data_IF_355882444013
#
_entry.id   IF_355882444013
#
_cell.length_a   1.000
_cell.length_b   1.000
_cell.length_c   1.000
_cell.angle_alpha   90.00
_cell.angle_beta   90.00
_cell.angle_gamma   90.00
#
_symmetry.space_group_name_H-M   'P 1'
#
loop_
_entity.id
_entity.type
_entity.pdbx_description
1 polymer ?
#
# COMPACT_ATOMS: atom_id res chain seq x y z
N UNK A 1 -12.94 4.44 6.35
CA UNK A 1 -13.78 3.70 5.87
C UNK A 1 -14.05 2.24 6.85
N UNK A 2 -13.00 1.34 7.67
CA UNK A 2 -13.67 0.46 8.56
C UNK A 2 -14.07 0.88 9.46
N UNK A 3 -13.60 1.77 10.01
CA UNK A 3 -14.14 2.54 11.14
C UNK A 3 -16.06 2.97 11.32
N UNK A 4 -15.93 4.10 10.31
CA UNK A 4 -17.51 4.96 9.92
C UNK A 4 -18.52 3.69 10.27
N UNK A 5 -18.62 2.39 9.35
CA UNK A 5 -19.72 1.46 10.11
C UNK A 5 -19.99 0.76 10.64
N UNK A 6 -18.62 0.57 12.13
CA UNK A 6 -18.96 0.65 13.09
C UNK A 6 -19.54 1.96 14.35
N UNK A 7 -19.12 2.91 14.18
CA UNK A 7 -19.37 4.45 15.02
C UNK A 7 -20.68 4.33 14.36
N UNK A 8 -21.58 4.57 12.82
CA UNK A 8 -22.73 4.81 13.00
C UNK A 8 -23.59 3.85 13.45
N UNK A 9 -23.09 2.55 14.14
CA UNK A 9 -24.27 1.99 15.00
C UNK A 9 -24.84 2.30 15.96
N UNK A 10 -23.74 3.25 16.75
CA UNK A 10 -23.48 3.72 18.24
C UNK A 10 -23.84 5.09 18.28
N UNK A 11 -23.24 6.01 17.36
CA UNK A 11 -23.21 7.46 17.57
C UNK A 11 -24.80 7.64 17.54
N UNK A 12 -25.01 8.81 18.04
CA UNK A 12 -26.62 9.80 17.46
C UNK A 12 -26.58 9.87 16.13
N UNK A 13 -25.29 10.81 15.94
CA UNK A 13 -24.90 11.27 14.71
C UNK A 13 -23.70 11.38 14.61
N UNK A 14 -23.25 10.97 13.39
CA UNK A 14 -21.62 10.58 12.19
C UNK A 14 -21.70 11.50 11.19
N UNK A 15 -20.89 12.70 11.76
CA UNK A 15 -20.27 13.80 10.60
C UNK A 15 -19.00 13.24 10.22
N UNK A 16 -18.84 12.83 8.83
CA UNK A 16 -17.36 12.50 8.04
C UNK A 16 -17.00 13.63 7.39
N UNK A 17 -15.86 14.07 7.93
CA UNK A 17 -15.32 14.87 6.68
C UNK A 17 -13.92 14.62 6.00
N UNK A 18 -14.60 14.66 4.62
CA UNK A 18 -13.45 13.91 3.44
C UNK A 18 -12.77 15.06 2.57
N UNK A 19 -11.45 14.97 2.13
CA UNK A 19 -10.80 15.97 1.57
C UNK A 19 -11.13 15.41 0.12
N UNK A 20 -10.86 13.42 0.03
CA UNK A 20 -10.82 12.98 -1.59
C UNK A 20 -11.49 12.17 -0.75
N UNK A 21 -12.32 10.95 -2.17
CA UNK A 21 -13.12 9.66 -2.04
C UNK A 21 -11.49 8.77 -2.35
N UNK A 22 -11.64 7.29 -2.03
CA UNK A 22 -10.43 6.81 -1.82
C UNK A 22 -11.37 5.60 -2.62
N UNK A 23 -11.09 4.66 -3.72
CA UNK A 23 -11.54 3.50 -4.10
C UNK A 23 -11.92 2.58 -2.55
N UNK A 24 -12.64 1.78 -2.66
CA UNK A 24 -13.00 0.81 -1.85
C UNK A 24 -13.32 -0.71 -2.92
N UNK A 25 -13.00 -1.73 -1.79
CA UNK A 25 -13.76 -3.20 -2.34
C UNK A 25 -14.76 -4.12 -1.40
N UNK A 26 -15.45 -4.79 -1.76
CA UNK A 26 -16.07 -5.68 -0.82
C UNK A 26 -14.62 -6.40 -0.09
N UNK A 27 -15.11 -6.86 1.61
CA UNK A 27 -13.66 -7.91 2.23
C UNK A 27 -14.41 -9.25 1.87
N UNK A 28 -15.90 -9.22 2.07
CA UNK A 28 -16.51 -10.45 2.08
C UNK A 28 -16.65 -11.50 3.06
N UNK A 29 -16.10 -11.03 4.46
CA UNK A 29 -15.13 -11.86 5.54
C UNK A 29 -16.58 -12.46 5.98
N UNK A 30 -16.02 -14.09 6.34
CA UNK A 30 -16.98 -15.25 6.53
C UNK A 30 -16.53 -15.86 7.77
N UNK A 31 -17.63 -16.34 8.56
CA UNK A 31 -16.57 -17.77 9.11
C UNK A 31 -16.19 -18.38 8.68
N UNK A 32 -15.08 -19.28 9.00
CA UNK A 32 -14.73 -20.31 8.76
C UNK A 32 -14.53 -21.77 9.77
N UNK A 33 -15.57 -22.23 9.04
CA UNK A 33 -15.79 -23.94 9.84
C UNK A 33 -14.77 -24.48 10.19
N UNK A 34 -14.46 -25.63 11.23
CA UNK A 34 -13.86 -26.23 12.12
C UNK A 34 -13.11 -27.34 11.02
N UNK A 35 -14.04 -27.56 9.68
CA UNK A 35 -13.51 -29.02 8.65
C UNK A 35 -12.96 -27.94 7.67
N UNK A 36 -13.21 -26.38 7.03
CA UNK A 36 -12.70 -25.85 6.21
C UNK A 36 -11.17 -25.46 6.74
N UNK A 37 -11.24 -25.37 8.14
CA UNK A 37 -9.57 -24.97 8.90
C UNK A 37 -9.08 -25.81 9.02
N UNK A 38 -9.36 -27.43 9.35
CA UNK A 38 -9.16 -28.44 9.13
C UNK A 38 -8.11 -28.72 8.00
N UNK A 39 -8.97 -28.87 6.72
CA UNK A 39 -8.58 -28.67 5.09
C UNK A 39 -7.46 -27.85 4.90
N UNK A 40 -7.63 -26.42 5.41
CA UNK A 40 -6.38 -25.34 5.50
C UNK A 40 -5.13 -25.77 5.95
N UNK A 41 -5.25 -26.22 7.39
CA UNK A 41 -4.29 -26.55 7.63
C UNK A 41 -3.29 -27.79 7.02
N UNK A 42 -3.79 -28.61 6.64
CA UNK A 42 -3.24 -29.67 5.46
C UNK A 42 -3.00 -29.32 4.55
N UNK A 43 -2.85 -28.17 3.94
CA UNK A 43 -2.64 -27.43 2.99
C UNK A 43 -1.61 -26.27 2.96
N UNK A 44 -1.37 -25.79 4.20
CA UNK A 44 -0.14 -25.25 4.37
C UNK A 44 0.60 -24.78 3.79
N UNK A 45 1.53 -25.92 3.39
CA UNK A 45 3.01 -25.67 2.48
C UNK A 45 2.13 -25.81 0.81
N UNK A 46 1.25 -26.14 0.49
CA UNK A 46 0.78 -25.87 -0.97
C UNK A 46 0.29 -24.22 -0.84
N UNK A 47 -0.45 -23.77 -0.11
CA UNK A 47 -0.59 -22.32 0.09
C UNK A 47 0.76 -21.61 0.13
N UNK A 48 1.41 -21.95 1.10
CA UNK A 48 2.35 -21.04 1.23
C UNK A 48 3.66 -20.74 0.32
N UNK A 49 3.90 -21.97 -0.71
CA UNK A 49 4.40 -22.04 -1.72
C UNK A 49 3.63 -21.17 -2.92
N UNK A 50 2.37 -21.31 -2.96
CA UNK A 50 1.15 -20.94 -3.96
C UNK A 50 1.75 -18.66 -3.47
N UNK A 51 1.42 -18.91 -2.49
CA UNK A 51 2.15 -17.31 -2.01
C UNK A 51 3.62 -16.81 -2.49
N UNK A 52 4.39 -17.46 -2.58
CA UNK A 52 5.67 -17.45 -2.88
C UNK A 52 5.80 -16.97 -4.48
N UNK A 53 5.14 -17.37 -5.21
CA UNK A 53 4.78 -17.41 -6.67
C UNK A 53 3.92 -16.44 -7.30
N UNK A 54 3.14 -16.14 -6.40
CA UNK A 54 2.68 -14.49 -6.81
C UNK A 54 2.99 -13.09 -6.30
N UNK A 55 3.03 -12.15 -7.47
CA UNK A 55 3.50 -10.88 -7.26
C UNK A 55 3.41 -10.10 -5.67
N UNK A 56 1.92 -10.22 -5.23
CA UNK A 56 1.49 -9.90 -3.60
C UNK A 56 2.12 -10.82 -2.33
N UNK A 57 2.07 -12.17 -2.83
CA UNK A 57 2.08 -12.56 -1.66
C UNK A 57 1.60 -13.32 -1.06
N UNK A 58 -0.15 -13.35 -2.28
CA UNK A 58 -0.76 -13.79 -1.61
C UNK A 58 -1.11 -15.40 -2.35
N UNK A 59 -2.30 -16.09 -2.25
CA UNK A 59 -2.69 -17.08 -3.14
C UNK A 59 -3.52 -16.81 -4.85
N UNK A 60 -3.67 -14.84 -4.50
CA UNK A 60 -4.26 -14.51 -5.55
C UNK A 60 -3.10 -14.07 -6.85
N UNK A 61 -3.59 -14.90 -7.80
CA UNK A 61 -2.61 -14.37 -8.94
C UNK A 61 -3.23 -14.26 -10.22
N UNK A 62 -2.56 -13.10 -10.76
CA UNK A 62 -3.15 -12.44 -11.93
C UNK A 62 -3.88 -12.74 -12.65
N UNK A 63 -5.19 -12.41 -13.25
CA UNK A 63 -5.27 -13.41 -14.55
C UNK A 63 -4.33 -13.06 -15.78
N UNK A 64 -3.69 -13.88 -16.64
CA UNK A 64 -2.75 -14.59 -17.24
C UNK A 64 -3.69 -14.03 -19.06
N UNK A 65 -4.57 -14.06 -19.17
CA UNK A 65 -5.50 -14.03 -20.28
C UNK A 65 -4.82 -12.60 -21.28
N UNK A 66 -5.14 -11.78 -20.77
CA UNK A 66 -4.63 -10.18 -21.06
C UNK A 66 -6.07 -9.36 -21.11
N UNK A 67 -6.12 -8.35 -21.20
CA UNK A 67 -7.67 -7.51 -21.16
C UNK A 67 -7.86 -7.10 -22.45
N UNK A 68 -7.11 -7.31 -23.00
CA UNK A 68 -7.83 -6.88 -24.82
C UNK A 68 -7.61 -8.33 -25.87
N UNK A 69 -7.01 -9.56 -24.99
CA UNK A 69 -7.37 -10.73 -25.77
C UNK A 69 -9.39 -11.58 -25.62
N UNK A 70 -9.73 -10.97 -24.36
CA UNK A 70 -11.43 -11.47 -23.88
C UNK A 70 -11.97 -10.31 -24.74
N UNK A 71 -13.15 -10.70 -24.43
CA UNK A 71 -14.42 -9.76 -24.55
C UNK A 71 -14.78 -9.04 -23.29
N UNK A 72 -15.53 -7.95 -23.44
CA UNK A 72 -16.48 -7.19 -22.53
C UNK A 72 -16.80 -7.97 -21.23
N UNK A 73 -17.92 -9.27 -21.88
CA UNK A 73 -19.09 -9.83 -21.45
C UNK A 73 -17.75 -11.12 -20.42
N UNK A 74 -16.30 -11.29 -20.65
CA UNK A 74 -15.76 -12.16 -20.00
C UNK A 74 -15.03 -11.31 -19.26
N UNK A 75 -14.50 -10.44 -19.31
CA UNK A 75 -14.77 -9.47 -18.55
C UNK A 75 -15.28 -8.63 -17.14
N UNK A 76 -16.84 -8.87 -17.63
CA UNK A 76 -17.34 -8.41 -16.47
C UNK A 76 -18.12 -9.82 -15.76
N UNK A 77 -17.78 -10.42 -16.58
CA UNK A 77 -18.01 -12.28 -15.49
C UNK A 77 -16.96 -12.77 -14.65
N UNK A 78 -15.70 -12.08 -14.79
CA UNK A 78 -14.54 -12.07 -14.22
C UNK A 78 -14.57 -11.30 -13.01
N UNK A 79 -15.56 -10.25 -13.14
CA UNK A 79 -15.16 -8.63 -12.08
C UNK A 79 -16.41 -9.11 -11.05
N UNK A 80 -16.92 -9.55 -11.95
CA UNK A 80 -18.93 -9.83 -10.69
C UNK A 80 -18.03 -10.96 -10.15
N UNK A 81 -17.35 -12.38 -10.09
CA UNK A 81 -16.87 -12.82 -9.43
C UNK A 81 -15.40 -12.84 -8.97
N UNK A 82 -14.92 -11.60 -8.90
CA UNK A 82 -14.13 -11.15 -8.23
C UNK A 82 -14.63 -10.31 -6.86
N UNK A 83 -15.61 -9.38 -7.38
CA UNK A 83 -16.26 -8.53 -6.62
C UNK A 83 -17.26 -9.32 -5.54
N UNK A 84 -17.70 -10.20 -5.87
CA UNK A 84 -18.45 -11.35 -4.64
C UNK A 84 -17.38 -12.15 -4.24
N UNK A 85 -16.24 -12.26 -4.40
CA UNK A 85 -15.05 -13.17 -3.88
C UNK A 85 -14.88 -12.74 -2.82
N UNK A 86 -14.08 -13.14 -1.97
CA UNK A 86 -13.39 -12.57 -0.23
C UNK A 86 -11.93 -12.01 -0.90
N UNK A 87 -12.04 -10.86 0.45
CA UNK A 87 -10.54 -9.99 0.44
C UNK A 87 -9.86 -9.60 -0.91
N UNK A 88 -8.58 -9.65 -1.11
CA UNK A 88 -7.91 -9.26 -2.34
C UNK A 88 -8.18 -9.70 -3.67
N UNK A 89 -9.13 -10.55 -4.12
CA UNK A 89 -9.27 -11.30 -5.46
C UNK A 89 -9.41 -10.25 -6.26
N UNK A 90 -10.49 -8.97 -6.00
CA UNK A 90 -10.89 -8.03 -6.74
C UNK A 90 -9.85 -6.85 -7.20
N UNK A 91 -8.62 -7.16 -6.16
CA UNK A 91 -7.42 -6.32 -6.91
C UNK A 91 -6.79 -7.05 -7.32
N UNK A 92 -5.70 -8.36 -6.80
CA UNK A 92 -4.72 -8.64 -6.96
C UNK A 92 -4.94 -10.26 -8.48
N UNK A 93 -6.17 -10.50 -8.65
CA UNK A 93 -6.21 -11.62 -9.86
C UNK A 93 -7.33 -10.75 -10.66
N UNK A 94 -7.13 -9.64 -10.76
CA UNK A 94 -7.50 -9.30 -11.83
C UNK A 94 -6.57 -9.18 -13.21
N UNK A 95 -6.82 -8.45 -14.55
CA UNK A 95 -5.83 -8.01 -15.38
C UNK A 95 -4.63 -7.21 -14.95
N UNK A 96 -3.42 -7.81 -15.41
CA UNK A 96 -2.13 -6.44 -15.20
C UNK A 96 -2.40 -5.41 -15.91
N UNK A 97 -2.88 -5.16 -16.52
CA UNK A 97 -3.25 -4.19 -17.70
C UNK A 97 -4.15 -2.93 -17.03
N UNK A 98 -4.96 -3.35 -15.83
CA UNK A 98 -5.47 -2.38 -15.39
C UNK A 98 -4.87 -1.41 -14.13
N UNK A 99 -3.40 -1.87 -14.33
CA UNK A 99 -2.56 -1.34 -13.47
C UNK A 99 -1.56 -0.27 -14.49
N UNK A 100 -1.40 -0.62 -15.90
CA UNK A 100 -0.33 -0.13 -16.61
C UNK A 100 -0.48 0.77 -17.75
N UNK A 101 -2.11 0.02 -18.11
CA UNK A 101 -2.97 1.06 -19.13
C UNK A 101 -4.26 1.90 -18.61
N UNK A 102 -4.25 2.83 -19.36
CA UNK A 102 -5.71 3.99 -18.63
C UNK A 102 -6.84 3.43 -19.54
N UNK A 103 -7.18 3.10 -20.95
CA UNK A 103 -8.57 3.07 -20.96
C UNK A 103 -9.17 1.34 -20.12
N UNK A 104 -7.88 0.28 -20.26
CA UNK A 104 -8.15 -0.95 -18.85
C UNK A 104 -8.44 -0.88 -17.84
N UNK A 105 -7.77 0.63 -17.12
CA UNK A 105 -7.94 1.14 -16.04
C UNK A 105 -9.70 1.82 -15.58
N UNK A 106 -9.56 2.50 -17.13
CA UNK A 106 -11.06 2.90 -16.67
C UNK A 106 -12.02 2.48 -17.04
N UNK A 107 -12.00 1.79 -17.42
CA UNK A 107 -13.28 0.78 -17.89
C UNK A 107 -13.40 -0.26 -16.19
N UNK A 108 -12.57 -0.53 -15.67
CA UNK A 108 -12.25 -1.59 -14.53
C UNK A 108 -13.00 0.01 -13.62
N UNK A 109 -12.37 1.10 -13.24
CA UNK A 109 -13.06 1.81 -12.66
C UNK A 109 -14.79 2.21 -12.50
N UNK A 110 -14.45 2.34 -13.94
CA UNK A 110 -16.24 2.54 -14.26
C UNK A 110 -17.17 1.12 -13.78
N UNK A 111 -16.84 0.09 -13.84
CA UNK A 111 -17.60 -0.77 -12.90
C UNK A 111 -17.69 -0.96 -11.57
N UNK A 112 -16.37 -0.30 -10.76
CA UNK A 112 -16.62 -0.11 -9.61
C UNK A 112 -17.59 0.49 -8.91
N UNK A 113 -17.49 2.30 -9.54
CA UNK A 113 -18.29 2.94 -9.70
C UNK A 113 -20.07 2.90 -9.76
N UNK A 114 -20.35 2.25 -10.71
CA UNK A 114 -21.71 1.54 -11.10
C UNK A 114 -21.92 0.51 -9.69
N UNK A 115 -20.95 -0.44 -9.56
CA UNK A 115 -21.40 -1.12 -7.50
C UNK A 115 -21.58 -0.18 -6.50
N UNK A 116 -20.73 1.04 -6.84
CA UNK A 116 -21.17 1.90 -5.59
C UNK A 116 -22.22 2.87 -5.68
N UNK A 117 -22.63 2.97 -7.27
CA UNK A 117 -24.08 3.77 -7.65
C UNK A 117 -24.98 2.58 -6.93
N UNK A 118 -25.32 1.29 -7.00
CA UNK A 118 -26.15 0.34 -6.43
C UNK A 118 -26.46 0.43 -5.15
N UNK A 119 -25.46 0.67 -4.38
CA UNK A 119 -24.51 0.45 -2.55
C UNK A 119 -25.28 1.65 -2.14
N UNK A 120 -25.64 3.16 -2.49
CA UNK A 120 -25.81 4.42 -2.19
C UNK A 120 -27.06 4.67 -2.89
N UNK A 121 -28.34 4.81 -1.64
CA UNK A 121 -29.72 5.29 -1.72
C UNK A 121 -29.64 6.66 -2.75
N UNK A 122 -29.02 7.89 -2.39
CA UNK A 122 -28.79 9.06 -2.78
C UNK A 122 -27.52 9.65 -3.91
N UNK A 123 -28.11 9.43 -5.25
CA UNK A 123 -27.40 9.37 -6.21
C UNK A 123 -26.06 10.54 -6.22
N UNK A 124 -26.30 11.44 -5.21
CA UNK A 124 -25.38 12.43 -5.10
C UNK A 124 -24.38 12.54 -4.26
N UNK A 125 -24.88 11.63 -3.07
CA UNK A 125 -23.66 11.09 -2.27
C UNK A 125 -23.36 10.02 -3.10
N UNK A 126 -23.55 9.11 -3.62
CA UNK A 126 -23.04 8.40 -4.43
C UNK A 126 -21.49 8.49 -5.37
N UNK A 127 -22.12 9.70 -6.15
CA UNK A 127 -20.48 10.55 -7.02
C UNK A 127 -19.86 10.88 -5.92
N UNK A 128 -20.25 11.76 -5.16
CA UNK A 128 -19.41 12.08 -4.04
C UNK A 128 -18.24 11.19 -3.65
N UNK A 129 -18.75 9.76 -3.00
CA UNK A 129 -17.74 8.57 -2.87
C UNK A 129 -17.19 7.74 -3.86
N UNK A 130 -17.22 8.02 -5.00
CA UNK A 130 -16.70 7.66 -6.15
C UNK A 130 -15.40 8.88 -6.18
N UNK A 131 -14.23 8.45 -6.41
CA UNK A 131 -12.95 9.15 -6.55
C UNK A 131 -13.13 9.75 -8.16
N UNK A 132 -12.26 10.63 -8.71
CA UNK A 132 -12.55 10.94 -9.87
C UNK A 132 -10.97 11.30 -10.31
N UNK A 133 -10.47 11.35 -9.31
CA UNK A 133 -8.85 12.10 -9.63
C UNK A 133 -7.95 10.76 -9.84
N UNK A 134 -8.51 10.16 -9.80
CA UNK A 134 -7.81 8.19 -10.20
C UNK A 134 -7.95 7.57 -10.02
N UNK A 135 -7.80 6.41 -11.14
CA UNK A 135 -8.70 5.01 -10.89
C UNK A 135 -8.16 3.97 -10.44
N UNK A 136 -9.22 2.93 -10.31
CA UNK A 136 -9.35 1.97 -9.50
C UNK A 136 -7.58 1.34 -9.00
N UNK A 137 -7.12 1.00 -7.78
CA UNK A 137 -5.92 0.10 -8.01
C UNK A 137 -4.86 1.06 -7.89
N UNK A 138 -4.62 2.45 -8.23
CA UNK A 138 -3.81 3.60 -8.45
C UNK A 138 -3.05 4.16 -6.99
N UNK A 139 -4.29 3.90 -6.32
CA UNK A 139 -3.64 4.18 -4.59
C UNK A 139 -4.66 2.54 -4.20
N UNK A 140 -3.67 2.89 -2.65
CA UNK A 140 -4.34 1.45 -1.81
C UNK A 140 -5.77 1.24 -1.63
N UNK A 141 -6.25 0.31 -2.16
CA UNK A 141 -7.40 -0.51 -2.24
C UNK A 141 -8.02 -0.98 -0.84
N UNK A 142 -8.52 -0.17 0.35
CA UNK A 142 -8.88 -0.52 1.55
C UNK A 142 -10.14 -1.94 1.24
N UNK A 143 -10.49 -2.80 1.95
CA UNK A 143 -11.25 -3.55 1.91
C UNK A 143 -12.27 -2.87 2.68
N UNK A 144 -13.74 -2.71 2.53
CA UNK A 144 -14.69 -2.48 3.43
C UNK A 144 -15.96 -3.76 3.53
N UNK A 145 -16.68 -3.54 4.98
CA UNK A 145 -17.95 -3.86 5.05
C UNK A 145 -18.69 -2.93 5.67
N UNK A 146 -20.19 -3.24 4.71
CA UNK A 146 -20.87 -1.61 4.49
C UNK A 146 -20.70 -0.33 4.88
N UNK A 147 -19.63 -0.18 3.99
CA UNK A 147 -18.78 1.07 4.04
C UNK A 147 -19.93 2.19 3.24
N UNK A 148 -20.26 1.21 2.25
CA UNK A 148 -21.25 2.85 1.35
C UNK A 148 -22.72 2.51 2.03
N UNK A 149 -23.25 1.29 2.39
CA UNK A 149 -24.71 1.55 3.32
C UNK A 149 -24.56 2.39 4.24
N UNK A 150 -23.31 2.72 5.48
CA UNK A 150 -23.38 3.53 6.47
C UNK A 150 -23.67 4.41 5.77
N UNK A 151 -23.60 5.19 4.52
CA UNK A 151 -24.12 6.93 4.07
C UNK A 151 -25.59 6.39 3.83
N UNK A 152 -26.71 5.26 3.99
CA UNK A 152 -28.05 5.29 3.58
C UNK A 152 -28.38 5.94 5.31
N UNK A 153 -27.80 5.76 6.36
CA UNK A 153 -28.28 6.34 7.07
C UNK A 153 -28.77 7.17 7.78
N UNK A 154 -29.94 7.50 8.35
CA UNK A 154 -30.35 8.93 8.77
C UNK A 154 -29.25 9.70 9.29
N UNK A 155 -28.68 9.08 10.40
CA UNK A 155 -27.88 9.60 11.44
C UNK A 155 -26.13 9.54 10.88
N UNK A 156 -25.65 9.39 9.37
CA UNK A 156 -25.03 9.74 8.99
C UNK A 156 -24.59 10.48 8.04
N UNK A 157 -23.90 12.15 7.92
CA UNK A 157 -23.68 12.77 7.40
C UNK A 157 -22.41 12.76 6.53
N UNK A 158 -21.92 13.23 5.26
CA UNK A 158 -21.28 13.53 4.72
C UNK A 158 -20.71 14.86 4.32
N UNK A 159 -19.05 15.35 5.00
CA UNK A 159 -18.92 16.94 4.67
C UNK A 159 -18.01 16.76 3.62
N UNK A 160 -17.66 17.32 2.16
CA UNK A 160 -16.47 17.21 1.26
C UNK A 160 -15.66 18.62 2.09
N UNK A 161 -15.24 18.27 2.18
CA UNK A 161 -13.36 19.24 2.44
C UNK A 161 -13.14 20.05 1.64
N UNK A 162 -12.90 19.52 0.33
CA UNK A 162 -12.89 20.18 -0.82
C UNK A 162 -14.26 21.68 -1.04
N UNK A 163 -15.20 21.29 -0.97
CA UNK A 163 -16.13 22.55 -1.03
C UNK A 163 -16.37 23.22 -0.28
N UNK A 164 -16.01 22.66 1.24
CA UNK A 164 -16.39 23.68 2.58
C UNK A 164 -14.52 23.15 3.90
N UNK A 165 -13.84 23.90 3.07
CA UNK A 165 -12.90 23.58 3.97
C UNK A 165 -12.60 23.46 5.16
N UNK A 166 -12.26 23.14 6.37
CA UNK A 166 -12.19 22.98 7.80
C UNK A 166 -11.15 24.27 8.01
N UNK A 167 -11.51 25.32 9.13
CA UNK A 167 -10.69 26.51 9.03
C UNK A 167 -10.00 26.10 10.29
N UNK A 168 -11.03 25.41 11.61
CA UNK A 168 -9.88 25.59 12.91
C UNK A 168 -11.37 24.21 13.44
N UNK A 169 -10.16 24.12 14.56
CA UNK A 169 -10.87 23.09 15.88
C UNK A 169 -11.42 23.69 17.07
N UNK A 170 -12.10 23.97 17.25
CA UNK A 170 -12.81 24.84 18.38
C UNK A 170 -13.07 24.31 19.76
N UNK A 171 -13.65 24.66 20.51
CA UNK A 171 -13.44 23.89 21.60
C UNK A 171 -14.58 23.24 22.18
N UNK A 172 -15.85 23.31 20.86
CA UNK A 172 -17.05 22.62 21.10
C UNK A 172 -17.13 21.61 19.77
N UNK A 173 -16.32 21.67 19.01
CA UNK A 173 -16.29 21.16 17.36
C UNK A 173 -15.66 21.67 15.97
N UNK A 174 -15.99 21.65 15.65
CA UNK A 174 -15.41 21.76 14.18
C UNK A 174 -16.24 23.15 13.46
N UNK A 175 -15.22 24.25 13.26
CA UNK A 175 -14.87 25.23 12.12
C UNK A 175 -14.98 25.26 10.65
N UNK A 176 -15.78 24.89 9.82
CA UNK A 176 -15.88 24.99 8.35
C UNK A 176 -16.12 26.39 8.02
N UNK A 177 -15.76 26.74 6.46
CA UNK A 177 -16.37 27.88 5.80
C UNK A 177 -17.57 28.36 5.73
N UNK A 178 -18.54 27.41 5.90
CA UNK A 178 -19.70 27.52 5.84
C UNK A 178 -20.77 27.22 7.02
N UNK A 179 -20.39 26.57 8.23
CA UNK A 179 -21.12 27.09 9.30
C UNK A 179 -19.71 26.37 10.65
N UNK A 180 -20.46 25.67 11.71
CA UNK A 180 -19.90 25.48 12.34
C UNK A 180 -20.90 24.42 13.29
N UNK A 181 -19.64 22.84 13.54
CA UNK A 181 -20.42 21.52 13.54
C UNK A 181 -20.04 21.30 15.39
N UNK A 182 -20.66 20.74 16.15
CA UNK A 182 -20.79 20.50 17.33
C UNK A 182 -20.81 19.13 17.84
N UNK A 183 -19.81 18.72 18.45
CA UNK A 183 -19.24 17.37 18.57
C UNK A 183 -19.02 17.05 19.66
N UNK A 184 -19.43 15.74 20.83
CA UNK A 184 -18.42 15.47 21.43
C UNK A 184 -17.54 14.67 21.22
N UNK A 185 -17.05 14.27 20.32
CA UNK A 185 -15.95 13.30 20.39
C UNK A 185 -15.59 13.60 18.81
N UNK A 186 -14.24 13.89 18.40
CA UNK A 186 -13.56 14.01 17.17
C UNK A 186 -12.66 13.21 17.01
N UNK A 187 -12.87 12.41 16.05
CA UNK A 187 -11.42 11.36 15.60
C UNK A 187 -10.54 11.82 14.43
N UNK A 188 -9.40 12.02 14.59
CA UNK A 188 -7.99 12.55 13.67
C UNK A 188 -7.82 11.02 12.91
N UNK A 189 -8.49 10.94 11.79
CA UNK A 189 -8.12 10.06 10.93
C UNK A 189 -7.29 10.45 9.80
N UNK A 190 -6.35 11.09 10.12
CA UNK A 190 -5.46 11.74 8.75
C UNK A 190 -4.40 11.04 8.16
N UNK A 191 -4.12 10.34 8.69
CA UNK A 191 -3.20 9.35 8.02
C UNK A 191 -1.85 9.51 9.17
N UNK A 192 -1.08 8.24 8.59
CA UNK A 192 0.73 8.33 9.11
C UNK A 192 1.43 8.81 8.23
N UNK A 193 3.01 9.47 8.29
CA UNK A 193 4.00 9.63 7.85
C UNK A 193 4.55 8.17 7.84
N UNK A 194 3.78 7.47 6.66
CA UNK A 194 4.51 6.33 5.64
C UNK A 194 5.89 6.06 5.44
N UNK A 195 6.67 4.78 5.64
CA UNK A 195 7.63 4.39 4.94
C UNK A 195 8.92 5.22 6.07
N UNK A 196 9.22 6.55 5.83
CA UNK A 196 10.45 6.95 6.06
C UNK A 196 9.72 7.47 8.01
N UNK A 197 8.34 8.08 8.11
CA UNK A 197 8.83 8.83 9.05
C UNK A 197 8.66 8.31 10.43
N UNK A 198 8.93 6.81 10.46
CA UNK A 198 9.50 6.06 11.80
C UNK A 198 10.76 6.14 12.00
N UNK A 199 11.29 6.10 11.14
CA UNK A 199 13.17 6.22 10.99
C UNK A 199 13.05 7.78 11.26
N UNK A 200 12.94 8.84 10.83
CA UNK A 200 12.32 10.08 11.16
C UNK A 200 12.86 10.29 12.60
N UNK A 201 11.99 9.62 13.28
CA UNK A 201 11.50 9.92 14.93
C UNK A 201 12.80 8.95 15.62
N UNK A 202 13.42 8.15 15.11
CA UNK A 202 14.84 7.96 15.74
C UNK A 202 16.07 8.78 14.96
N UNK A 203 17.04 8.53 15.88
CA UNK A 203 18.27 9.61 15.87
C UNK A 203 19.54 9.00 15.12
N UNK A 204 19.30 8.13 14.06
CA UNK A 204 19.87 6.65 13.32
C UNK A 204 20.92 7.90 12.91
N UNK A 205 22.57 7.73 12.80
CA UNK A 205 24.05 8.35 12.84
C UNK A 205 24.59 7.06 12.19
N UNK A 206 25.01 7.29 10.74
CA UNK A 206 26.25 7.31 10.04
C UNK A 206 27.54 7.46 10.26
N UNK A 207 28.18 7.26 9.13
CA UNK A 207 29.79 7.60 9.17
C UNK A 207 29.56 9.27 9.25
N UNK A 208 30.68 10.10 9.98
CA UNK A 208 30.24 11.29 10.16
C UNK A 208 29.75 12.22 11.18
N UNK A 209 28.42 10.99 11.67
CA UNK A 209 27.63 11.45 12.01
C UNK A 209 26.64 12.32 11.47
N UNK A 210 26.43 12.03 10.35
CA UNK A 210 25.89 11.88 9.12
C UNK A 210 23.89 11.05 9.45
N UNK A 211 23.27 12.09 9.88
CA UNK A 211 21.58 11.43 9.64
C UNK A 211 21.01 10.79 8.97
N UNK A 212 20.36 9.62 8.99
CA UNK A 212 19.32 8.88 7.81
C UNK A 212 18.30 10.14 7.41
N UNK A 213 17.57 10.67 8.14
CA UNK A 213 16.75 11.87 8.01
C UNK A 213 17.09 13.16 6.85
N UNK A 214 18.83 13.27 7.54
CA UNK A 214 19.43 14.09 6.21
C UNK A 214 20.05 13.27 5.06
N UNK A 215 20.23 12.11 4.77
CA UNK A 215 20.81 11.27 3.92
C UNK A 215 19.05 11.23 3.25
N UNK A 216 18.06 10.85 3.52
CA UNK A 216 16.79 10.86 2.89
C UNK A 216 16.19 12.00 2.59
N UNK A 217 16.40 13.11 2.75
CA UNK A 217 15.94 14.08 2.51
C UNK A 217 15.15 14.44 0.99
N UNK A 218 16.14 13.73 0.61
CA UNK A 218 15.28 13.73 -0.85
C UNK A 218 14.71 12.55 -1.14
N UNK A 219 14.06 11.55 -0.79
CA UNK A 219 14.07 10.32 -0.29
C UNK A 219 14.60 9.41 -0.27
N UNK A 220 14.22 7.81 0.14
CA UNK A 220 15.14 6.81 0.98
C UNK A 220 15.70 6.39 -0.43
N UNK A 221 16.79 5.84 -0.50
CA UNK A 221 17.83 5.32 -0.74
C UNK A 221 18.58 4.52 -0.22
N UNK A 222 18.45 3.06 -1.00
CA UNK A 222 18.65 1.66 -0.18
C UNK A 222 19.29 0.97 -1.03
N UNK A 223 20.23 -0.35 -0.63
CA UNK A 223 20.58 -1.56 -0.81
C UNK A 223 19.92 -2.53 -1.05
N UNK A 224 18.87 -2.94 -1.41
CA UNK A 224 18.07 -3.97 -1.41
C UNK A 224 16.85 -4.10 -0.72
N UNK A 225 16.05 -2.57 -0.42
CA UNK A 225 15.42 -1.63 0.76
C UNK A 225 16.02 -2.29 2.31
N UNK A 226 17.25 -2.94 2.13
CA UNK A 226 17.94 -3.67 3.66
C UNK A 226 18.69 -2.94 4.44
N UNK A 227 19.48 -2.45 3.40
CA UNK A 227 20.82 -1.45 3.62
C UNK A 227 20.97 -0.04 3.32
N UNK A 228 21.78 0.65 3.36
CA UNK A 228 22.16 2.18 3.28
C UNK A 228 23.84 2.24 3.19
N UNK A 229 24.04 3.22 2.08
CA UNK A 229 25.42 3.50 2.25
C UNK A 229 25.97 4.93 3.39
N UNK A 230 26.49 4.01 4.19
CA UNK A 230 27.41 5.04 5.27
C UNK A 230 26.58 5.09 6.62
N UNK A 231 25.83 3.97 6.65
CA UNK A 231 25.45 3.52 8.15
C UNK A 231 25.64 2.20 8.10
N UNK A 232 27.15 1.57 8.14
CA UNK A 232 27.62 -0.06 8.74
C UNK A 232 26.27 -0.26 9.85
N UNK A 233 26.34 -1.79 9.82
CA UNK A 233 26.03 -2.59 10.68
C UNK A 233 24.49 -2.56 11.07
N UNK A 234 23.95 -1.25 9.83
CA UNK A 234 22.47 -1.18 9.79
C UNK A 234 21.85 -2.19 8.97
N UNK A 235 20.82 -2.80 9.09
CA UNK A 235 19.48 -3.30 8.68
C UNK A 235 18.50 -3.12 9.22
N UNK A 236 17.68 -3.16 8.06
CA UNK A 236 16.07 -2.18 8.44
C UNK A 236 15.48 -3.93 7.40
N UNK A 237 14.47 -4.26 8.45
CA UNK A 237 13.79 -5.31 7.99
C UNK A 237 12.55 -4.92 7.42
N UNK A 238 11.74 -5.04 5.90
CA UNK A 238 10.88 -4.14 5.50
C UNK A 238 11.08 -2.49 5.43
N UNK A 239 12.47 -2.53 5.26
CA UNK A 239 12.92 -0.60 5.05
C UNK A 239 11.94 -0.39 3.61
N UNK A 240 12.27 1.02 3.19
CA UNK A 240 12.10 1.32 2.04
C UNK A 240 12.97 0.56 1.01
N UNK A 241 11.97 0.40 -0.53
CA UNK A 241 12.23 0.00 -1.26
C UNK A 241 12.32 -1.97 -1.44
N UNK A 242 11.65 -2.56 -0.19
CA UNK A 242 11.35 -3.49 -0.09
C UNK A 242 10.25 -3.92 -1.45
N UNK A 243 9.92 -5.13 -1.56
CA UNK A 243 8.69 -5.73 -2.46
C UNK A 243 7.36 -5.32 -1.58
N UNK A 244 6.34 -4.57 -2.57
CA UNK A 244 5.07 -4.43 -1.76
C UNK A 244 4.20 -6.11 -1.96
N UNK A 245 4.75 -6.64 -1.13
CA UNK A 245 3.84 -7.98 -0.99
C UNK A 245 3.38 -7.98 0.77
N UNK A 246 2.62 -9.42 0.72
CA UNK A 246 2.29 -9.82 2.09
C UNK A 246 3.25 -9.37 3.51
N UNK A 247 3.25 -8.50 4.40
CA UNK A 247 4.08 -7.85 4.97
C UNK A 247 4.37 -8.77 6.00
N UNK A 248 4.05 -9.83 6.15
CA UNK A 248 4.89 -11.11 7.07
C UNK A 248 5.63 -11.58 6.56
N UNK A 249 5.58 -12.00 4.76
CA UNK A 249 6.40 -12.83 4.12
C UNK A 249 6.97 -12.03 3.99
N UNK A 250 7.08 -10.90 3.43
CA UNK A 250 7.98 -9.52 3.34
C UNK A 250 9.37 -9.72 4.19
N UNK A 251 8.78 -9.48 5.49
CA UNK A 251 9.50 -9.56 6.94
C UNK A 251 10.57 -10.78 6.90
N UNK A 252 9.69 -11.61 6.46
CA UNK A 252 10.59 -13.32 6.97
C UNK A 252 11.86 -13.15 5.50
N UNK A 253 11.14 -12.69 4.12
CA UNK A 253 12.31 -12.50 3.40
C UNK A 253 13.44 -11.96 3.99
N UNK A 254 13.66 -10.65 4.40
CA UNK A 254 14.21 -9.71 5.04
C UNK A 254 15.68 -10.32 6.11
N UNK A 255 14.46 -10.96 6.81
CA UNK A 255 14.78 -12.17 8.47
C UNK A 255 16.07 -13.02 7.52
N UNK A 256 15.51 -13.46 7.18
CA UNK A 256 16.34 -14.58 6.67
C UNK A 256 17.39 -14.15 5.47
N UNK A 257 17.65 -13.19 4.61
CA UNK A 257 18.87 -12.56 3.94
C UNK A 257 19.25 -12.04 4.91
N UNK A 258 19.05 -11.08 5.85
CA UNK A 258 20.02 -10.23 7.30
C UNK A 258 20.54 -11.56 8.11
N UNK A 259 20.29 -12.33 8.44
CA UNK A 259 20.85 -12.95 9.21
C UNK A 259 22.00 -14.68 8.11
N UNK A 260 21.58 -14.44 7.40
CA UNK A 260 22.28 -14.92 6.14
C UNK A 260 23.80 -14.11 5.92
N UNK A 261 23.39 -13.04 6.31
CA UNK A 261 24.74 -11.80 6.23
C UNK A 261 25.24 -12.14 6.88
N UNK A 262 24.93 -12.02 8.07
CA UNK A 262 25.01 -11.92 9.69
C UNK A 262 26.24 -13.02 10.02
N UNK A 263 25.37 -14.55 9.43
CA UNK A 263 26.42 -15.47 9.23
C UNK A 263 27.31 -15.65 8.71
N UNK A 264 27.35 -15.25 7.59
CA UNK A 264 29.05 -14.98 6.74
C UNK A 264 29.90 -14.29 7.11
N UNK A 265 29.45 -12.89 7.74
CA UNK A 265 30.17 -11.82 8.19
C UNK A 265 30.94 -12.66 9.18
N UNK A 266 30.43 -13.03 10.00
CA UNK A 266 30.85 -13.99 11.38
C UNK A 266 31.70 -15.02 10.84
N UNK A 267 31.45 -16.06 9.92
CA UNK A 267 31.76 -17.15 9.84
C UNK A 267 33.34 -16.18 9.19
N UNK A 268 33.52 -15.45 8.99
CA UNK A 268 34.69 -14.77 8.30
C UNK A 268 35.08 -14.32 9.72
N UNK A 269 35.16 -14.04 10.49
CA UNK A 269 35.71 -13.45 11.58
C UNK A 269 35.44 -12.11 11.47
N UNK A 270 34.52 -11.37 10.75
CA UNK A 270 33.88 -10.22 10.83
C UNK A 270 33.53 -9.37 11.35
N UNK A 271 33.34 -8.10 11.83
CA UNK A 271 32.26 -7.48 12.56
C UNK A 271 32.10 -6.04 12.21
N UNK A 272 32.05 -6.32 11.00
CA UNK A 272 31.31 -4.72 10.06
C UNK A 272 30.92 -5.44 9.04
N UNK A 273 30.21 -4.54 8.42
CA UNK A 273 29.39 -4.37 7.06
C UNK A 273 28.54 -3.45 6.43
N UNK A 274 29.31 -2.99 5.41
CA UNK A 274 28.52 -2.12 5.02
C UNK A 274 28.09 -1.98 2.96
N UNK A 275 27.45 -1.13 3.06
CA UNK A 275 26.80 -1.54 1.59
C UNK A 275 27.93 -0.15 0.50
N UNK A 276 28.14 -0.99 -0.93
CA UNK A 276 28.76 0.31 -1.77
C UNK A 276 27.94 1.12 -1.73
N UNK A 277 28.57 2.44 -2.37
CA UNK A 277 27.76 3.56 -2.87
C UNK A 277 27.05 3.13 -4.64
N UNK A 278 27.96 2.35 -4.53
CA UNK A 278 26.84 1.98 -6.68
C UNK A 278 26.15 0.88 -6.50
N UNK A 279 26.16 0.23 -5.23
CA UNK A 279 25.13 -0.97 -5.34
C UNK A 279 24.14 -0.25 -4.87
N UNK A 280 24.02 0.64 -3.92
CA UNK A 280 22.64 1.59 -3.37
C UNK A 280 22.16 2.27 -4.80
N UNK A 281 23.70 3.03 -5.51
CA UNK A 281 22.31 3.66 -6.84
C UNK A 281 21.98 2.75 -7.36
N UNK A 282 22.68 2.07 -7.74
CA UNK A 282 22.34 0.67 -9.15
C UNK A 282 21.14 0.04 -8.72
N UNK A 283 20.72 -0.26 -7.49
CA UNK A 283 19.29 -0.53 -6.98
C UNK A 283 18.42 0.21 -6.86
N UNK A 284 18.21 1.57 -6.50
CA UNK A 284 17.62 2.73 -6.29
C UNK A 284 17.03 3.19 -8.35
N UNK A 285 17.99 2.95 -9.12
CA UNK A 285 17.83 3.25 -10.61
C UNK A 285 17.09 2.08 -11.02
N UNK A 286 17.25 0.56 -11.06
CA UNK A 286 16.38 -0.27 -10.53
C UNK A 286 15.02 -0.48 -10.16
N UNK A 287 14.91 0.37 -8.83
CA UNK A 287 13.72 0.73 -8.36
C UNK A 287 12.72 1.66 -8.86
N UNK A 288 13.34 2.81 -9.58
CA UNK A 288 12.84 3.21 -10.27
C UNK A 288 12.06 3.20 -11.71
N UNK A 289 13.02 1.99 -12.14
CA UNK A 289 12.86 1.60 -13.51
C UNK A 289 11.61 0.41 -13.14
N UNK A 290 11.18 -0.09 -12.24
CA UNK A 290 9.73 -0.79 -11.86
C UNK A 290 8.83 -0.43 -11.83
N UNK A 291 8.71 1.11 -11.52
CA UNK A 291 7.65 1.70 -11.40
C UNK A 291 6.95 2.32 -12.25
N UNK A 292 8.19 2.45 -13.85
CA UNK A 292 7.70 2.81 -15.23
C UNK A 292 6.26 2.58 -15.66
N UNK A 293 6.24 1.14 -16.13
CA UNK A 293 5.34 0.62 -16.52
C UNK A 293 3.73 1.30 -16.08
N UNK A 294 4.19 1.66 -15.14
CA UNK A 294 2.29 1.51 -13.67
C UNK A 294 2.00 3.15 -13.83
N UNK A 295 0.70 2.86 -13.83
CA UNK A 295 -0.10 4.14 -13.16
C UNK A 295 0.08 4.31 -11.81
N UNK A 296 0.42 3.89 -11.00
CA UNK A 296 0.60 4.57 -9.75
C UNK A 296 1.87 5.57 -9.74
N UNK A 297 2.85 5.28 -10.77
CA UNK A 297 3.78 6.71 -10.49
C UNK A 297 3.97 8.12 -10.13
N UNK A 298 1.82 8.13 -10.97
CA UNK A 298 1.28 9.51 -10.83
C UNK A 298 0.07 10.08 -9.78
N UNK A 299 0.22 8.82 -8.94
CA UNK A 299 -0.51 8.37 -7.51
C UNK A 299 -0.18 9.63 -6.80
N UNK A 300 -0.71 10.32 -6.44
CA UNK A 300 -0.81 11.17 -5.38
C UNK A 300 -0.89 10.45 -3.58
N UNK A 301 -0.24 9.77 -3.36
CA UNK A 301 0.03 8.77 -2.54
C UNK A 301 1.01 8.54 -1.64
N UNK A 302 1.11 7.94 -0.36
CA UNK A 302 2.09 7.78 0.06
C UNK A 302 3.34 7.05 -0.59
N UNK A 303 2.77 6.00 -0.97
CA UNK A 303 3.68 5.12 -2.12
C UNK A 303 4.23 5.49 -2.82
N UNK A 304 4.08 6.75 -3.57
CA UNK A 304 5.21 7.80 -3.78
C UNK A 304 5.56 8.90 -3.28
N UNK A 305 5.43 8.59 -1.77
CA UNK A 305 5.94 9.55 -0.93
C UNK A 305 5.32 10.84 -0.75
N UNK A 306 4.31 11.10 -1.59
CA UNK A 306 3.20 12.56 -1.51
C UNK A 306 2.33 12.46 0.13
N UNK A 307 2.74 13.51 0.56
CA UNK A 307 2.13 14.00 1.67
C UNK A 307 1.90 15.32 1.80
N UNK A 308 0.87 15.82 1.50
CA UNK A 308 0.43 17.15 1.69
C UNK A 308 0.65 17.68 3.17
N UNK A 309 0.61 17.33 4.33
CA UNK A 309 1.48 17.33 5.74
C UNK A 309 2.44 17.52 5.50
N UNK A 310 3.39 17.24 4.91
CA UNK A 310 5.03 17.68 4.90
C UNK A 310 5.93 18.14 4.16
N UNK A 311 6.55 19.20 4.69
CA UNK A 311 7.52 19.74 3.53
C UNK A 311 8.66 18.83 2.81
N UNK A 312 8.44 19.22 1.25
CA UNK A 312 9.59 17.90 0.68
C UNK A 312 8.78 17.17 0.15
N UNK A 313 7.33 16.74 0.39
CA UNK A 313 6.44 15.49 0.18
C UNK A 313 5.44 16.01 -1.22
N UNK A 314 5.52 17.07 -1.46
CA UNK A 314 4.47 17.44 -2.29
C UNK A 314 4.54 16.89 -3.62
N UNK A 315 3.29 17.14 -4.36
CA UNK A 315 2.70 16.74 -5.69
C UNK A 315 3.82 16.95 -6.89
N UNK A 316 4.26 15.68 -7.49
CA UNK A 316 5.60 16.33 -8.82
C UNK A 316 6.77 15.46 -8.40
N UNK A 317 6.89 15.44 -6.70
CA UNK A 317 8.53 14.30 -6.80
C UNK A 317 8.07 12.90 -5.91
N UNK A 318 8.30 11.95 -6.71
CA UNK A 318 8.21 10.60 -6.30
C UNK A 318 9.42 10.23 -5.52
N UNK A 319 9.03 9.77 -4.44
CA UNK A 319 10.00 9.88 -3.47
C UNK A 319 10.58 7.90 -4.15
N UNK A 320 9.52 7.41 -4.48
CA UNK A 320 9.56 5.86 -4.84
C UNK A 320 10.40 5.07 -3.21
N UNK A 321 9.37 4.70 -2.54
CA UNK A 321 9.07 4.21 -1.18
C UNK A 321 9.09 2.53 -1.47
N UNK A 322 8.67 2.05 -2.67
CA UNK A 322 8.77 0.72 -2.66
C UNK A 322 9.51 0.04 -3.89
N UNK A 323 9.49 -1.23 -3.65
CA UNK A 323 9.65 -2.03 -4.83
C UNK A 323 8.57 -2.47 -5.81
N UNK A 324 8.46 -2.05 -6.78
CA UNK A 324 7.28 -2.82 -7.35
C UNK A 324 6.94 -3.69 -8.52
N UNK A 325 8.25 -4.46 -8.47
CA UNK A 325 8.81 -5.85 -9.28
C UNK A 325 8.49 -7.07 -8.81
N UNK A 326 7.82 -7.48 -7.88
CA UNK A 326 6.44 -8.43 -6.87
C UNK A 326 7.83 -9.20 -6.24
N UNK A 327 7.09 -9.72 -5.45
CA UNK A 327 7.65 -10.55 -4.48
C UNK A 327 8.61 -11.74 -4.99
N UNK A 328 8.30 -12.46 -6.18
CA UNK A 328 9.52 -13.33 -6.44
C UNK A 328 10.28 -12.71 -7.01
N UNK A 329 10.48 -11.64 -7.80
CA UNK A 329 11.60 -11.33 -8.20
C UNK A 329 12.58 -10.67 -7.38
N UNK A 330 12.04 -9.97 -6.55
CA UNK A 330 13.03 -9.62 -5.10
C UNK A 330 13.49 -10.84 -4.20
N UNK A 331 12.69 -11.66 -3.83
CA UNK A 331 13.16 -12.64 -3.66
C UNK A 331 14.55 -13.57 -4.40
N UNK A 332 14.50 -13.80 -5.58
CA UNK A 332 15.43 -13.58 -6.91
C UNK A 332 16.43 -12.82 -6.47
N UNK A 333 16.51 -12.27 -6.42
CA UNK A 333 17.51 -10.88 -6.19
C UNK A 333 18.24 -11.22 -4.97
N UNK A 334 17.51 -11.00 -3.82
CA UNK A 334 18.21 -10.92 -2.66
C UNK A 334 19.21 -12.73 -2.71
N UNK A 335 17.99 -13.76 -3.21
CA UNK A 335 19.16 -15.07 -3.30
C UNK A 335 20.58 -14.62 -4.26
N UNK A 336 20.15 -14.07 -5.26
CA UNK A 336 21.62 -13.98 -6.27
C UNK A 336 22.48 -13.32 -5.58
N UNK A 337 22.24 -12.35 -4.89
CA UNK A 337 23.35 -11.33 -4.22
C UNK A 337 24.07 -12.47 -3.06
N UNK A 338 23.09 -13.22 -2.43
CA UNK A 338 23.51 -14.04 -1.47
C UNK A 338 24.42 -14.84 -1.71
N UNK A 339 24.07 -15.60 -3.08
CA UNK A 339 25.14 -16.62 -3.81
C UNK A 339 26.34 -15.98 -4.28
N UNK A 340 26.14 -14.83 -4.77
CA UNK A 340 27.48 -13.94 -4.84
C UNK A 340 27.90 -13.40 -4.13
N UNK A 341 28.20 -13.81 -2.66
CA UNK A 341 28.81 -13.92 -1.32
C UNK A 341 28.97 -12.44 -0.83
N UNK A 342 27.67 -11.90 -1.31
CA UNK A 342 27.08 -10.44 -1.11
C UNK A 342 27.27 -9.35 -1.53
N UNK A 343 27.69 -9.26 -2.91
CA UNK A 343 27.91 -8.65 -3.99
C UNK A 343 27.52 -7.08 -3.06
N UNK A 344 28.28 -6.29 -3.91
CA UNK A 344 27.52 -4.85 -3.45
C UNK A 344 27.91 -4.84 -1.71
N UNK A 345 28.33 -5.05 -1.14
CA UNK A 345 28.75 -5.34 0.25
C UNK A 345 30.57 -5.72 0.92
N UNK A 346 31.01 -4.54 1.42
CA UNK A 346 31.90 -4.31 2.05
C UNK A 346 31.71 -4.84 3.41
N UNK A 347 32.33 -6.15 3.93
CA UNK A 347 32.86 -6.86 5.25
C UNK A 347 33.96 -6.78 5.91
N UNK A 348 34.55 -6.51 6.38
CA UNK A 348 35.11 -6.46 7.74
C UNK A 348 35.61 -7.16 9.39
#
# INVERSE_FOLDING_TARGET
IQLIPEVAKEAETLTVFRRRANWAAPLNNRDISEEEMADIRKRYDEIFAACARTPGGFEHAPDRRGFYSVSREERLELWDRLYDGPGFGIWLQNFVEIFMDEDANAEFSDYIAERIRRRVNDPQLAEKLIPKDHGFGIQRVPLETNYFEAYNRDNVHLVDSSETPIERITRTGIQTSDQHYEFDLIVYATGFDAFTGAFDRINIRGVDGVTLEEKWSDGPVTYLGLLVHGFPNLVMISGPQTAATNFPRGAELSVDWATGLLGHMWGEGKKRFETDLAAEQGWFDHVVKMYEPFLLRTAQSWITGYNSNLEGHEYGKTRYNIYNGGGPRYASRLQQVAQEGYEGITIE
#
